data_IF_075378211885
#
_entry.id   IF_075378211885
#
_cell.length_a   1.000
_cell.length_b   1.000
_cell.length_c   1.000
_cell.angle_alpha   90.00
_cell.angle_beta   90.00
_cell.angle_gamma   90.00
#
_symmetry.space_group_name_H-M   'P 1'
#
loop_
_entity.id
_entity.type
_entity.pdbx_description
1 polymer ?
#
# COMPACT_ATOMS: atom_id res chain seq x y z
N UNK A 1 7.47 -9.68 9.16
CA UNK A 1 8.89 -9.97 8.61
C UNK A 1 8.56 -11.02 7.30
N UNK A 2 8.62 -10.36 6.36
CA UNK A 2 8.36 -11.47 5.24
C UNK A 2 10.27 -11.42 4.47
N UNK A 3 10.35 -12.33 4.08
CA UNK A 3 11.44 -13.16 3.63
C UNK A 3 11.22 -13.23 2.38
N UNK A 4 12.05 -12.67 1.72
CA UNK A 4 11.96 -12.93 0.20
C UNK A 4 13.82 -13.13 -0.46
N UNK A 5 13.75 -14.27 -1.42
CA UNK A 5 14.90 -14.07 -2.05
C UNK A 5 15.36 -12.63 -2.76
N UNK A 6 16.65 -12.27 -2.76
CA UNK A 6 16.94 -10.76 -3.01
C UNK A 6 16.81 -10.45 -4.64
N UNK A 7 16.52 -11.26 -5.68
CA UNK A 7 15.92 -11.06 -7.09
C UNK A 7 14.99 -11.36 -7.24
N UNK A 8 13.96 -11.97 -6.11
CA UNK A 8 12.36 -11.17 -6.46
C UNK A 8 12.31 -10.52 -5.32
N UNK A 9 12.82 -9.61 -4.45
CA UNK A 9 12.90 -8.40 -3.88
C UNK A 9 12.92 -7.37 -4.72
N UNK A 10 13.81 -7.30 -5.46
CA UNK A 10 14.29 -6.14 -6.79
C UNK A 10 13.70 -6.23 -7.49
N UNK A 11 13.05 -7.33 -8.30
CA UNK A 11 12.12 -6.80 -9.27
C UNK A 11 10.83 -6.19 -8.63
N UNK A 12 10.34 -6.73 -7.43
CA UNK A 12 9.09 -5.66 -7.03
C UNK A 12 9.14 -4.74 -7.06
N UNK A 13 10.44 -3.79 -6.43
CA UNK A 13 10.87 -2.70 -6.35
C UNK A 13 10.94 -1.78 -7.33
N UNK A 14 11.56 -2.43 -8.62
CA UNK A 14 11.72 -1.94 -9.79
C UNK A 14 10.05 -1.57 -10.68
N UNK A 15 8.52 -3.13 -10.29
CA UNK A 15 7.94 -2.66 -10.48
C UNK A 15 6.91 -1.26 -9.72
N UNK A 16 6.91 -1.25 -8.60
CA UNK A 16 6.87 -0.47 -7.61
C UNK A 16 7.20 0.81 -7.63
N UNK A 17 8.79 0.80 -8.38
CA UNK A 17 8.51 1.98 -8.94
C UNK A 17 8.16 2.96 -9.68
N UNK A 18 8.33 1.56 -11.42
CA UNK A 18 7.41 1.93 -12.31
C UNK A 18 6.08 2.63 -12.10
N UNK A 19 4.96 1.96 -11.15
CA UNK A 19 4.20 2.16 -10.91
C UNK A 19 3.86 3.58 -9.78
N UNK A 20 5.12 4.09 -9.13
CA UNK A 20 4.83 5.14 -8.33
C UNK A 20 4.39 4.48 -7.24
N UNK A 21 4.41 3.90 -6.56
CA UNK A 21 3.58 2.82 -5.35
C UNK A 21 5.16 2.51 -4.37
N UNK A 22 4.48 1.99 -3.00
CA UNK A 22 5.41 1.15 -2.47
C UNK A 22 5.01 -0.29 -2.17
N UNK A 23 6.48 -1.34 -2.47
CA UNK A 23 6.75 -2.20 -2.51
C UNK A 23 4.84 -3.79 -1.58
N UNK A 24 4.52 -2.73 -0.81
CA UNK A 24 3.69 -3.31 0.09
C UNK A 24 2.05 -3.00 -0.53
N UNK A 25 2.25 -2.05 -1.77
CA UNK A 25 1.17 -2.04 -1.81
C UNK A 25 0.75 -2.74 -2.95
N UNK A 26 2.13 -2.70 -4.16
CA UNK A 26 1.75 -3.04 -5.24
C UNK A 26 1.91 -5.12 -4.92
N UNK A 27 2.21 -5.71 -4.25
CA UNK A 27 1.85 -7.16 -3.21
C UNK A 27 0.39 -6.41 -2.86
N UNK A 28 -0.41 -5.73 -2.67
CA UNK A 28 -1.97 -5.90 -2.82
C UNK A 28 -2.57 -5.74 -3.79
N UNK A 29 -2.00 -4.48 -4.94
CA UNK A 29 -2.76 -5.11 -6.34
C UNK A 29 -2.72 -6.52 -6.58
N UNK A 30 -1.34 -6.82 -6.86
CA UNK A 30 -1.31 -7.74 -7.56
C UNK A 30 -1.80 -9.20 -6.90
N UNK A 31 -2.38 -9.18 -6.10
CA UNK A 31 -3.15 -10.28 -5.10
C UNK A 31 -4.72 -9.85 -4.89
N UNK A 32 -5.13 -8.87 -5.14
CA UNK A 32 -6.69 -8.48 -4.97
C UNK A 32 -7.46 -8.55 -6.55
N UNK A 33 -6.78 -8.59 -7.36
CA UNK A 33 -7.10 -8.83 -8.84
C UNK A 33 -7.92 -9.39 -8.84
N UNK A 34 -7.80 -11.12 -8.06
CA UNK A 34 -8.80 -11.61 -8.76
C UNK A 34 -9.07 -12.37 -7.32
N UNK A 35 -9.49 -11.36 -6.23
CA UNK A 35 -10.20 -11.55 -5.21
C UNK A 35 -11.86 -11.08 -5.13
N UNK A 36 -12.80 -11.84 -4.73
CA UNK A 36 -14.37 -11.14 -4.01
C UNK A 36 -14.16 -9.99 -4.18
N UNK A 37 -15.34 -8.91 -4.84
CA UNK A 37 -14.79 -7.38 -4.56
C UNK A 37 -14.92 -6.93 -2.95
N UNK A 38 -15.44 -7.71 -2.29
CA UNK A 38 -15.81 -7.18 -0.96
C UNK A 38 -14.69 -7.05 -0.17
N UNK A 39 -13.57 -8.50 -0.48
CA UNK A 39 -12.49 -8.79 0.04
C UNK A 39 -11.33 -7.35 -0.30
N UNK A 40 -11.64 -7.14 -1.58
CA UNK A 40 -10.65 -6.61 -2.47
C UNK A 40 -10.56 -5.13 -1.60
N UNK A 41 -11.98 -4.59 -1.48
CA UNK A 41 -12.45 -3.02 -0.74
C UNK A 41 -11.88 -3.43 0.67
N UNK A 42 -12.00 -4.40 1.62
CA UNK A 42 -11.55 -4.68 2.83
C UNK A 42 -9.61 -4.46 2.81
N UNK A 43 -9.43 -4.95 2.26
CA UNK A 43 -7.63 -5.13 1.83
C UNK A 43 -7.44 -3.67 1.63
N UNK A 44 -8.27 -2.94 0.88
CA UNK A 44 -7.64 -1.79 0.68
C UNK A 44 -7.95 -0.71 1.94
N UNK A 45 -8.33 -0.76 2.34
CA UNK A 45 -9.26 -0.50 3.92
C UNK A 45 -8.21 -0.03 4.72
N UNK A 46 -8.24 -1.84 5.09
CA UNK A 46 -7.09 -2.13 5.94
C UNK A 46 -5.55 -1.86 6.02
N UNK A 47 -5.05 -2.00 5.16
CA UNK A 47 -3.90 -1.38 4.05
C UNK A 47 -3.75 -0.04 4.37
N UNK A 48 -4.95 0.97 3.91
CA UNK A 48 -5.35 2.34 4.12
C UNK A 48 -4.49 3.25 5.60
N UNK A 49 -5.62 2.21 6.63
CA UNK A 49 -5.53 2.35 7.63
C UNK A 49 -3.89 1.69 8.69
N UNK A 50 -3.31 0.88 8.20
CA UNK A 50 -2.10 0.83 8.27
C UNK A 50 -1.04 1.49 7.83
N UNK A 51 -0.69 2.32 7.23
CA UNK A 51 -0.25 3.24 6.58
C UNK A 51 -0.37 4.71 7.26
N UNK A 52 -1.59 4.90 7.26
CA UNK A 52 -2.00 6.17 8.27
C UNK A 52 -1.44 5.97 9.42
N UNK A 53 -1.54 5.41 10.24
CA UNK A 53 -0.58 5.10 11.64
C UNK A 53 0.80 4.77 11.25
N UNK A 54 1.19 4.41 10.69
CA UNK A 54 2.78 3.91 10.28
C UNK A 54 3.11 5.65 9.88
N UNK A 55 2.38 6.30 9.30
CA UNK A 55 2.24 8.44 9.00
C UNK A 55 2.36 8.86 10.42
N UNK A 56 1.44 8.54 11.09
CA UNK A 56 1.87 9.46 12.59
C UNK A 56 2.87 8.82 13.39
N UNK A 57 3.14 7.82 13.05
CA UNK A 57 4.69 7.22 13.96
C UNK A 57 5.72 7.95 13.04
N UNK A 58 5.78 8.47 11.87
CA UNK A 58 7.11 8.83 10.91
C UNK A 58 7.04 9.98 11.19
N UNK A 59 5.83 10.84 11.74
CA UNK A 59 5.41 12.38 11.75
C UNK A 59 5.89 12.87 13.34
N UNK A 60 5.45 11.59 14.46
CA UNK A 60 6.16 11.57 15.33
C UNK A 60 7.64 11.60 15.27
N UNK A 61 8.64 10.97 14.88
CA UNK A 61 9.64 10.76 14.50
C UNK A 61 10.37 11.92 14.17
N UNK A 62 9.64 12.99 13.33
CA UNK A 62 10.09 14.25 12.89
C UNK A 62 10.49 13.20 10.91
N UNK A 63 10.78 12.69 10.61
CA UNK A 63 10.85 12.06 9.44
C UNK A 63 9.61 12.28 8.53
N UNK A 64 9.46 13.61 7.98
CA UNK A 64 8.65 14.38 7.15
C UNK A 64 8.47 13.72 5.49
N UNK A 65 9.89 12.92 5.02
CA UNK A 65 9.56 12.13 3.65
C UNK A 65 9.00 10.67 4.27
N UNK A 66 9.30 9.97 5.32
CA UNK A 66 8.55 8.75 5.10
C UNK A 66 7.16 8.77 5.50
N UNK A 67 6.97 9.91 6.52
CA UNK A 67 5.41 10.51 6.89
C UNK A 67 4.85 10.60 5.60
N UNK A 68 5.11 11.22 4.46
CA UNK A 68 4.55 12.26 3.23
C UNK A 68 4.49 10.87 2.43
N UNK A 69 5.36 9.64 1.78
CA UNK A 69 5.09 9.08 1.40
C UNK A 69 4.03 7.78 1.92
N UNK A 70 3.93 7.54 3.02
CA UNK A 70 2.62 6.66 3.60
C UNK A 70 1.82 7.20 3.88
N UNK A 71 1.42 8.84 3.80
CA UNK A 71 -0.18 9.40 3.74
C UNK A 71 -0.10 9.28 2.45
N UNK A 72 0.76 9.79 1.46
CA UNK A 72 -0.14 9.30 -0.20
C UNK A 72 -0.47 7.84 -0.14
N UNK A 73 0.48 7.05 -0.14
CA UNK A 73 -0.04 5.65 0.05
C UNK A 73 -1.57 5.45 0.57
N UNK A 74 -1.84 5.74 1.98
CA UNK A 74 -2.83 5.50 2.87
C UNK A 74 -3.93 6.16 1.74
N UNK A 75 -4.01 7.53 1.14
CA UNK A 75 -5.11 8.21 0.86
C UNK A 75 -5.70 7.88 -0.68
N UNK A 76 -4.60 6.91 -1.13
CA UNK A 76 -4.62 6.57 -2.96
C UNK A 76 -5.47 5.12 -2.59
N UNK A 77 -4.70 4.66 -1.52
CA UNK A 77 -5.80 2.90 -1.27
C UNK A 77 -7.49 3.61 -0.40
N UNK A 78 -7.47 4.51 -0.08
CA UNK A 78 -8.55 4.69 0.92
C UNK A 78 -9.77 5.46 -0.60
N UNK A 79 -8.98 5.50 -1.44
CA UNK A 79 -10.07 5.73 -2.92
C UNK A 79 -10.01 5.17 -3.48
N UNK A 80 -9.60 4.19 -3.62
CA UNK A 80 -9.22 2.66 -4.40
C UNK A 80 -10.65 1.90 -3.53
N UNK A 81 -10.38 1.82 -2.07
CA UNK A 81 -11.61 1.29 -1.51
C UNK A 81 -12.96 1.91 -1.53
N UNK A 82 -13.03 2.95 -1.54
CA UNK A 82 -14.22 4.03 -2.05
C UNK A 82 -14.89 3.65 -3.12
N UNK A 83 -14.01 3.51 -4.25
CA UNK A 83 -14.66 3.35 -5.64
C UNK A 83 -14.65 2.12 -5.68
N UNK A 84 -14.21 0.83 -5.31
CA UNK A 84 -14.82 -0.18 -5.69
C UNK A 84 -15.60 -0.79 -4.54
N UNK A 85 -15.61 -0.31 -3.54
CA UNK A 85 -17.07 -0.47 -2.55
C UNK A 85 -18.44 0.43 -3.61
N UNK A 86 -18.53 1.12 -4.41
CA UNK A 86 -19.33 1.75 -5.15
C UNK A 86 -20.33 0.79 -6.33
N UNK A 87 -19.24 -0.07 -6.65
CA UNK A 87 -19.67 -0.68 -8.04
C UNK A 87 -20.62 -2.34 -7.82
#
# INVERSE_FOLDING_TARGET
MLVLPESVLEKFRRLAEAEGIQVEELIVEKLVSDLDPEVRVEAYWEMSRTYFKQAEEELAKGDLKQASEKLWGSAALAVKAVAYGRE
#
